data_IF_062133502768
#
_entry.id   IF_062133502768
#
_cell.length_a   1.000
_cell.length_b   1.000
_cell.length_c   1.000
_cell.angle_alpha   90.00
_cell.angle_beta   90.00
_cell.angle_gamma   90.00
#
_symmetry.space_group_name_H-M   'P 1'
#
loop_
_entity.id
_entity.type
_entity.pdbx_description
1 polymer ?
#
# COMPACT_ATOMS: atom_id res chain seq x y z
N UNK A 1 47.75 -40.65 -5.97
CA UNK A 1 47.86 -39.38 -7.15
C UNK A 1 46.36 -39.05 -7.65
N UNK A 2 45.38 -39.62 -7.99
CA UNK A 2 44.20 -39.31 -8.14
C UNK A 2 43.09 -39.17 -7.06
N UNK A 3 42.97 -39.95 -6.09
CA UNK A 3 42.23 -39.43 -4.61
C UNK A 3 42.81 -38.14 -4.33
N UNK A 4 44.50 -37.93 -3.95
CA UNK A 4 44.93 -36.63 -3.62
C UNK A 4 44.81 -35.24 -4.77
N UNK A 5 44.52 -35.67 -5.63
CA UNK A 5 44.44 -34.46 -7.01
C UNK A 5 42.57 -34.28 -6.79
N UNK A 6 42.12 -35.16 -6.19
CA UNK A 6 40.25 -35.41 -6.56
C UNK A 6 40.07 -34.11 -5.01
N UNK A 7 40.94 -34.73 -4.09
CA UNK A 7 40.46 -33.63 -2.93
C UNK A 7 41.02 -32.34 -2.99
N UNK A 8 42.24 -32.35 -3.46
CA UNK A 8 42.76 -30.77 -4.14
C UNK A 8 42.07 -29.93 -5.03
N UNK A 9 41.71 -30.54 -5.74
CA UNK A 9 40.39 -29.38 -6.69
C UNK A 9 39.36 -29.03 -6.28
N UNK A 10 38.88 -29.25 -4.72
CA UNK A 10 38.17 -28.27 -3.95
C UNK A 10 39.00 -27.23 -3.33
N UNK A 11 38.31 -26.07 -3.87
CA UNK A 11 38.98 -24.53 -3.75
C UNK A 11 38.27 -23.63 -2.42
N UNK A 12 37.33 -24.44 -1.82
CA UNK A 12 36.27 -23.85 -1.00
C UNK A 12 36.39 -24.33 0.29
N UNK A 13 36.66 -25.56 -0.01
CA UNK A 13 36.27 -26.30 1.45
C UNK A 13 37.34 -27.22 2.19
N UNK A 14 37.60 -27.24 3.10
CA UNK A 14 38.33 -27.45 3.83
C UNK A 14 38.49 -29.23 4.29
N UNK A 15 39.16 -30.58 3.68
CA UNK A 15 39.14 -31.26 3.63
C UNK A 15 40.60 -32.00 4.22
N UNK A 16 39.98 -32.45 5.46
CA UNK A 16 41.43 -33.37 5.98
C UNK A 16 40.40 -34.62 6.49
N UNK A 17 41.49 -35.81 6.98
CA UNK A 17 41.28 -37.22 7.94
C UNK A 17 42.54 -37.16 8.89
N UNK A 18 42.01 -37.41 9.93
CA UNK A 18 43.31 -37.86 11.62
C UNK A 18 42.78 -39.39 12.12
N UNK A 19 43.97 -40.28 12.23
CA UNK A 19 44.01 -41.26 13.01
C UNK A 19 43.37 -41.31 13.82
N UNK A 20 43.59 -42.21 15.27
CA UNK A 20 42.81 -42.26 16.45
C UNK A 20 43.93 -41.52 17.52
N UNK A 21 45.10 -40.78 16.84
CA UNK A 21 46.27 -39.84 17.98
C UNK A 21 45.70 -38.46 17.35
N UNK A 22 45.16 -37.95 16.50
CA UNK A 22 44.86 -37.01 16.02
C UNK A 22 45.53 -36.57 15.00
N UNK A 23 46.86 -37.49 14.24
CA UNK A 23 47.82 -37.18 13.14
C UNK A 23 47.06 -37.19 11.62
N UNK A 24 47.81 -36.31 10.95
CA UNK A 24 46.75 -36.22 9.77
C UNK A 24 47.30 -37.50 8.70
N UNK A 25 46.64 -38.43 8.67
CA UNK A 25 46.01 -39.18 7.60
C UNK A 25 46.04 -38.88 6.11
N UNK A 26 45.43 -37.70 5.44
CA UNK A 26 45.86 -36.69 4.30
C UNK A 26 45.01 -35.37 4.83
N UNK A 27 44.92 -34.15 3.47
CA UNK A 27 44.58 -33.13 3.97
C UNK A 27 44.60 -32.31 2.53
N UNK A 28 43.67 -31.89 2.15
CA UNK A 28 43.77 -30.74 0.91
C UNK A 28 44.49 -29.40 1.14
N UNK A 29 45.08 -29.19 -0.37
CA UNK A 29 45.54 -27.98 -0.63
C UNK A 29 44.97 -26.59 0.58
N UNK A 30 43.89 -26.73 0.21
CA UNK A 30 43.05 -26.02 0.86
C UNK A 30 42.92 -25.91 2.60
N UNK A 31 42.83 -26.62 3.20
CA UNK A 31 43.43 -26.92 4.30
C UNK A 31 45.08 -26.25 4.78
N UNK A 32 45.81 -26.80 4.11
CA UNK A 32 46.94 -26.57 4.35
C UNK A 32 47.48 -24.63 4.56
N UNK A 33 46.70 -24.51 3.53
CA UNK A 33 46.71 -22.93 3.25
C UNK A 33 46.12 -22.13 4.68
N UNK A 34 44.63 -22.76 4.97
CA UNK A 34 43.53 -22.17 6.21
C UNK A 34 44.82 -22.02 7.47
N UNK A 35 45.45 -23.62 7.46
CA UNK A 35 46.35 -24.31 8.94
C UNK A 35 47.23 -22.94 9.06
N UNK A 36 48.09 -22.31 8.05
CA UNK A 36 49.16 -21.36 8.03
C UNK A 36 48.48 -20.43 8.06
N UNK A 37 47.63 -19.70 7.35
CA UNK A 37 46.93 -18.39 7.28
C UNK A 37 46.25 -18.22 8.96
N UNK A 38 45.46 -18.86 9.65
CA UNK A 38 44.72 -18.55 10.66
C UNK A 38 45.91 -19.50 12.07
N UNK A 39 46.45 -20.12 12.08
CA UNK A 39 47.40 -20.64 13.38
C UNK A 39 48.74 -20.80 12.89
N UNK A 40 49.08 -19.97 11.83
CA UNK A 40 51.06 -20.01 11.56
C UNK A 40 51.34 -20.91 11.21
N UNK A 41 51.25 -22.44 11.09
CA UNK A 41 51.93 -23.57 11.21
C UNK A 41 51.78 -24.09 9.81
N UNK A 42 52.79 -24.65 9.62
CA UNK A 42 52.93 -25.53 8.06
C UNK A 42 52.91 -27.03 8.71
N UNK A 43 51.78 -27.53 7.98
CA UNK A 43 51.26 -29.17 8.52
C UNK A 43 51.60 -29.91 7.26
N UNK A 44 52.27 -31.52 7.60
CA UNK A 44 52.62 -32.67 7.20
C UNK A 44 51.99 -33.33 7.39
N UNK A 45 52.41 -35.20 7.06
CA UNK A 45 51.38 -36.09 7.51
C UNK A 45 51.79 -36.82 8.63
N UNK A 46 52.91 -36.24 9.54
CA UNK A 46 53.58 -36.24 11.05
C UNK A 46 52.92 -35.30 11.67
N UNK A 47 52.46 -34.41 11.32
CA UNK A 47 51.99 -33.70 12.37
C UNK A 47 50.72 -33.89 12.77
N UNK A 48 50.24 -33.17 14.36
CA UNK A 48 49.32 -33.34 14.87
C UNK A 48 48.55 -32.40 15.47
N UNK A 49 47.00 -32.75 14.98
CA UNK A 49 46.30 -31.67 14.25
C UNK A 49 45.71 -30.85 15.60
N UNK A 50 45.58 -31.66 17.15
CA UNK A 50 45.45 -31.32 18.23
C UNK A 50 46.16 -30.10 18.53
N UNK A 51 47.74 -30.34 18.35
CA UNK A 51 48.62 -29.70 19.30
C UNK A 51 49.17 -28.60 18.70
N UNK A 52 48.64 -28.23 17.20
CA UNK A 52 48.74 -26.99 16.31
C UNK A 52 47.88 -26.37 16.75
N UNK A 53 46.35 -26.35 17.60
CA UNK A 53 45.50 -25.24 17.72
C UNK A 53 45.96 -24.70 18.54
N UNK A 54 46.23 -23.68 18.82
CA UNK A 54 46.27 -22.50 20.22
C UNK A 54 45.46 -22.12 20.55
N UNK A 55 44.16 -22.07 20.53
CA UNK A 55 43.28 -21.52 21.29
C UNK A 55 42.58 -22.97 21.98
N UNK A 56 42.36 -22.92 23.37
CA UNK A 56 42.00 -24.27 24.33
C UNK A 56 40.85 -24.05 24.47
N UNK A 57 40.08 -23.24 23.83
CA UNK A 57 38.04 -23.47 23.72
C UNK A 57 38.01 -24.29 22.35
N UNK A 58 38.90 -23.91 21.60
CA UNK A 58 38.67 -24.55 20.46
C UNK A 58 39.15 -26.02 20.26
N UNK A 59 40.68 -26.47 20.64
CA UNK A 59 41.33 -27.31 20.99
C UNK A 59 39.88 -28.53 21.53
N UNK A 60 39.59 -28.09 22.62
CA UNK A 60 38.53 -28.70 23.59
C UNK A 60 37.44 -29.17 22.88
N UNK A 61 36.58 -28.40 22.47
CA UNK A 61 35.39 -29.01 21.55
C UNK A 61 36.19 -30.03 20.39
N UNK A 62 37.31 -29.43 19.39
CA UNK A 62 37.31 -30.13 18.62
C UNK A 62 37.69 -32.02 19.39
N UNK A 63 38.02 -31.67 19.92
CA UNK A 63 38.60 -32.98 20.47
C UNK A 63 36.87 -33.54 20.93
N UNK A 64 36.61 -32.83 21.54
CA UNK A 64 34.59 -33.72 22.08
C UNK A 64 33.95 -34.08 20.94
N UNK A 65 34.01 -33.19 19.35
CA UNK A 65 33.43 -33.45 17.99
C UNK A 65 34.34 -34.40 17.78
N UNK A 66 35.45 -35.08 17.72
CA UNK A 66 36.11 -36.02 17.33
C UNK A 66 35.77 -37.54 18.09
N UNK A 67 35.23 -37.15 19.49
CA UNK A 67 35.32 -38.54 20.10
C UNK A 67 34.51 -38.82 19.83
N UNK A 68 33.27 -38.59 19.42
CA UNK A 68 32.39 -38.57 19.16
C UNK A 68 32.12 -39.81 18.07
N UNK A 69 32.60 -38.85 16.91
CA UNK A 69 33.06 -39.67 15.67
C UNK A 69 33.28 -41.09 16.17
N UNK A 70 34.45 -41.56 16.88
CA UNK A 70 35.05 -42.72 17.46
C UNK A 70 34.56 -43.31 18.64
N UNK A 71 33.20 -42.66 18.79
CA UNK A 71 32.24 -43.52 19.29
C UNK A 71 31.10 -44.06 18.23
N UNK A 72 31.46 -44.15 16.91
CA UNK A 72 30.25 -44.18 15.81
C UNK A 72 29.51 -43.36 15.34
N UNK A 73 29.26 -42.00 16.19
CA UNK A 73 28.18 -40.79 15.07
C UNK A 73 29.01 -40.41 14.05
N UNK A 74 28.11 -39.97 13.04
CA UNK A 74 28.39 -38.90 12.38
C UNK A 74 27.16 -37.72 12.33
N UNK A 75 28.06 -36.59 12.20
CA UNK A 75 27.26 -34.85 12.60
C UNK A 75 28.00 -33.90 11.69
N UNK A 76 26.91 -33.21 11.43
CA UNK A 76 27.64 -31.76 11.23
C UNK A 76 26.70 -30.47 12.05
N UNK A 77 27.53 -29.66 12.41
CA UNK A 77 26.65 -28.41 13.33
C UNK A 77 27.53 -27.13 12.14
N UNK A 78 27.00 -26.33 12.73
CA UNK A 78 27.40 -24.58 12.20
C UNK A 78 28.02 -24.25 13.30
N UNK A 79 28.89 -23.49 13.43
CA UNK A 79 29.73 -22.61 14.42
C UNK A 79 29.65 -20.90 13.84
N UNK A 80 29.22 -19.80 14.39
CA UNK A 80 29.81 -18.58 14.39
C UNK A 80 30.93 -18.69 14.89
N UNK A 81 31.81 -18.18 14.23
CA UNK A 81 33.16 -17.57 14.47
C UNK A 81 33.36 -16.35 15.79
N UNK A 82 33.82 -16.33 17.33
CA UNK A 82 33.59 -15.49 18.07
C UNK A 82 34.43 -14.15 17.88
N UNK A 83 35.34 -14.20 17.34
CA UNK A 83 35.95 -12.76 16.61
C UNK A 83 35.71 -12.39 15.41
N UNK A 84 35.03 -12.83 15.01
CA UNK A 84 34.31 -12.16 13.59
C UNK A 84 32.82 -12.35 13.20
N UNK A 85 32.02 -11.60 14.05
CA UNK A 85 30.53 -11.39 14.10
C UNK A 85 30.19 -11.71 12.33
N UNK A 86 29.43 -12.58 12.16
CA UNK A 86 28.52 -13.26 11.83
C UNK A 86 29.31 -13.90 10.15
N UNK A 87 30.18 -14.24 10.32
CA UNK A 87 31.13 -15.32 9.81
C UNK A 87 31.01 -16.64 10.27
N UNK A 88 30.33 -17.66 9.70
CA UNK A 88 29.72 -19.24 10.00
C UNK A 88 30.41 -20.36 9.01
N UNK A 89 31.00 -21.21 9.70
CA UNK A 89 31.08 -22.72 9.09
C UNK A 89 30.40 -23.94 9.28
N UNK A 90 30.29 -24.61 8.76
CA UNK A 90 29.93 -25.88 8.60
C UNK A 90 31.06 -26.83 8.47
N UNK A 91 30.91 -27.40 10.10
CA UNK A 91 31.69 -28.64 10.17
C UNK A 91 30.90 -29.88 10.14
N UNK A 92 31.29 -30.58 9.21
CA UNK A 92 30.68 -32.29 9.16
C UNK A 92 31.96 -33.38 9.38
N UNK A 93 31.78 -33.75 10.56
CA UNK A 93 32.63 -34.86 11.05
C UNK A 93 32.19 -36.42 10.32
N UNK A 94 32.97 -37.25 10.45
CA UNK A 94 32.51 -38.76 9.50
C UNK A 94 33.57 -39.62 10.09
N UNK A 95 32.87 -40.97 10.22
CA UNK A 95 34.27 -41.92 10.86
C UNK A 95 34.76 -42.59 9.57
N UNK A 96 36.01 -43.23 9.06
CA UNK A 96 36.78 -43.92 8.04
C UNK A 96 36.78 -45.46 8.96
N UNK A 97 36.00 -45.94 8.56
CA UNK A 97 36.33 -47.79 8.65
C UNK A 97 37.26 -48.59 7.90
N UNK A 98 37.85 -49.40 8.86
CA UNK A 98 38.62 -50.22 8.08
C UNK A 98 38.18 -51.81 8.64
N UNK A 99 37.53 -52.32 7.32
CA UNK A 99 36.25 -53.45 8.39
C UNK A 99 34.81 -52.89 8.84
N UNK A 100 35.48 -53.78 10.44
CA UNK A 100 33.80 -53.04 11.03
C UNK A 100 34.47 -51.81 12.27
N UNK A 101 35.90 -51.63 12.23
CA UNK A 101 36.93 -50.73 12.70
C UNK A 101 36.62 -49.43 12.29
N UNK A 102 36.20 -48.65 13.54
CA UNK A 102 36.80 -47.06 13.42
C UNK A 102 38.39 -46.69 12.91
N UNK A 103 39.06 -46.21 12.45
CA UNK A 103 40.23 -46.31 12.42
C UNK A 103 41.10 -44.56 11.83
N UNK A 104 39.80 -43.71 11.66
CA UNK A 104 39.99 -42.77 11.61
C UNK A 104 38.57 -41.53 11.12
N UNK A 105 39.01 -40.07 11.64
CA UNK A 105 37.93 -39.30 11.09
C UNK A 105 38.45 -38.59 10.08
N UNK A 106 37.17 -38.27 8.80
CA UNK A 106 37.55 -37.53 7.91
C UNK A 106 36.40 -35.82 8.06
N UNK A 107 36.77 -34.82 8.65
CA UNK A 107 36.55 -33.20 8.34
C UNK A 107 36.25 -32.73 7.55
N UNK A 108 34.90 -32.47 6.99
CA UNK A 108 34.77 -31.20 5.88
C UNK A 108 34.73 -30.28 6.78
N UNK A 109 35.48 -28.60 6.36
CA UNK A 109 34.74 -27.42 6.65
C UNK A 109 34.45 -26.39 5.76
N UNK A 110 33.30 -25.75 5.32
CA UNK A 110 32.70 -25.40 4.44
C UNK A 110 32.79 -23.68 5.18
N UNK A 111 33.03 -22.71 4.15
CA UNK A 111 32.85 -21.38 4.96
C UNK A 111 30.81 -20.89 4.20
N UNK A 112 30.52 -20.87 4.96
CA UNK A 112 29.06 -21.00 4.11
C UNK A 112 28.52 -19.44 4.93
N UNK A 113 28.74 -18.61 5.07
CA UNK A 113 29.11 -17.30 5.66
C UNK A 113 28.40 -15.81 4.67
N UNK A 114 28.40 -16.60 2.89
CA UNK A 114 27.81 -15.41 2.39
C UNK A 114 26.39 -16.38 2.05
N UNK A 115 26.16 -18.05 2.16
CA UNK A 115 24.78 -18.89 1.82
C UNK A 115 23.94 -18.22 3.16
N UNK A 116 24.54 -17.92 4.29
CA UNK A 116 23.99 -17.69 5.43
C UNK A 116 23.11 -16.08 5.63
N UNK A 117 23.90 -15.12 4.96
CA UNK A 117 23.80 -14.07 4.87
C UNK A 117 22.56 -13.85 3.70
N UNK A 118 22.38 -14.45 2.31
CA UNK A 118 21.52 -14.94 1.23
C UNK A 118 20.67 -15.42 1.75
N UNK A 119 20.24 -16.33 2.60
CA UNK A 119 19.25 -16.91 3.76
C UNK A 119 18.45 -15.87 4.80
N UNK A 120 19.38 -15.03 5.58
CA UNK A 120 18.57 -13.98 6.37
C UNK A 120 18.20 -12.78 5.46
N UNK A 121 18.61 -12.70 4.14
CA UNK A 121 17.92 -11.67 3.67
C UNK A 121 16.98 -11.90 2.99
N UNK A 122 16.71 -13.20 1.94
CA UNK A 122 15.54 -14.23 1.82
C UNK A 122 14.73 -14.18 2.89
N UNK A 123 14.96 -14.37 3.97
CA UNK A 123 13.97 -14.67 5.09
C UNK A 123 13.72 -12.88 5.79
N UNK A 124 14.26 -12.19 5.45
CA UNK A 124 13.98 -10.86 6.14
C UNK A 124 13.15 -9.87 4.57
N UNK A 125 13.23 -10.26 3.42
CA UNK A 125 12.38 -10.00 2.62
C UNK A 125 10.77 -10.84 2.24
N UNK A 126 11.07 -11.96 2.78
CA UNK A 126 9.54 -12.78 2.76
C UNK A 126 9.20 -12.26 4.12
N UNK A 127 9.43 -11.33 5.39
CA UNK A 127 8.42 -10.88 6.06
C UNK A 127 8.25 -9.72 6.47
N UNK A 128 8.89 -8.35 5.10
CA UNK A 128 8.80 -7.21 5.28
C UNK A 128 7.69 -7.37 3.86
N UNK A 129 6.76 -6.01 4.13
CA UNK A 129 5.70 -5.57 3.40
C UNK A 129 6.54 -4.81 2.58
N UNK A 130 6.70 -4.58 0.90
CA UNK A 130 7.64 -4.12 -0.05
C UNK A 130 7.63 -2.62 -0.02
N UNK A 131 6.20 -1.98 0.07
CA UNK A 131 5.61 -0.59 0.29
C UNK A 131 5.89 0.37 1.02
N UNK A 132 5.42 -0.28 2.59
CA UNK A 132 5.65 0.24 3.97
C UNK A 132 7.13 -0.24 4.73
N UNK A 133 7.78 -1.29 4.46
CA UNK A 133 8.65 -1.99 5.31
C UNK A 133 7.82 -1.97 6.66
N UNK A 134 7.22 -2.16 7.34
CA UNK A 134 6.63 -2.79 8.04
C UNK A 134 6.40 -4.71 8.05
N UNK A 135 5.81 -4.66 8.93
CA UNK A 135 6.06 -6.68 9.15
C UNK A 135 5.08 -6.74 7.55
N UNK A 136 5.10 -7.96 6.99
CA UNK A 136 3.84 -8.79 6.38
C UNK A 136 3.18 -9.55 7.21
N UNK A 137 1.96 -9.91 6.65
CA UNK A 137 0.89 -10.72 7.04
C UNK A 137 1.40 -12.00 7.62
N UNK A 138 2.44 -12.37 7.01
CA UNK A 138 2.93 -13.65 7.30
C UNK A 138 4.17 -13.43 8.68
N UNK A 139 5.04 -12.66 8.86
CA UNK A 139 5.52 -12.06 9.66
C UNK A 139 4.45 -12.14 11.27
N UNK A 140 3.15 -11.00 11.14
CA UNK A 140 2.27 -10.54 11.73
C UNK A 140 1.46 -12.07 12.72
N UNK A 141 1.40 -13.55 11.77
CA UNK A 141 1.07 -14.22 12.15
C UNK A 141 1.80 -15.32 13.06
N UNK A 142 3.33 -15.23 12.58
CA UNK A 142 4.40 -15.72 13.60
C UNK A 142 4.71 -14.93 14.77
N UNK A 143 4.29 -14.18 14.55
CA UNK A 143 4.50 -12.95 16.38
C UNK A 143 3.11 -13.33 16.90
N UNK A 144 2.06 -13.64 16.22
CA UNK A 144 0.99 -13.96 17.63
C UNK A 144 1.45 -15.55 17.67
N UNK A 145 2.06 -16.16 17.57
CA UNK A 145 2.22 -17.51 18.07
C UNK A 145 3.45 -17.53 19.66
N UNK A 146 4.43 -16.38 18.65
CA UNK A 146 5.05 -15.64 19.98
C UNK A 146 4.56 -15.60 21.26
N UNK A 147 3.71 -13.97 21.23
CA UNK A 147 3.23 -13.80 22.08
C UNK A 147 2.12 -14.35 23.18
N UNK A 148 1.25 -15.56 22.27
CA UNK A 148 0.80 -16.51 23.18
C UNK A 148 1.17 -16.79 24.40
N UNK A 149 2.21 -16.40 25.23
CA UNK A 149 2.58 -16.71 26.49
C UNK A 149 2.14 -15.64 27.79
N UNK A 150 1.78 -15.92 28.83
CA UNK A 150 1.75 -15.14 29.80
C UNK A 150 2.55 -13.79 30.09
N UNK A 151 3.84 -14.32 29.98
CA UNK A 151 4.52 -12.92 29.93
C UNK A 151 4.13 -11.79 29.32
N UNK A 152 3.69 -11.60 28.54
CA UNK A 152 3.52 -10.49 27.80
C UNK A 152 1.83 -10.41 28.20
N UNK A 153 1.04 -10.11 29.09
CA UNK A 153 -0.24 -10.15 29.62
C UNK A 153 0.14 -8.71 30.08
N UNK A 154 -1.28 -7.46 30.26
CA UNK A 154 -1.98 -7.94 29.29
C UNK A 154 -1.49 -7.36 27.68
N UNK A 155 -1.97 -7.69 26.49
CA UNK A 155 -1.88 -7.35 25.32
C UNK A 155 -2.76 -6.72 24.37
N UNK A 156 -2.61 -5.67 23.56
CA UNK A 156 -3.44 -4.94 23.06
C UNK A 156 -3.34 -5.14 21.56
N UNK A 157 -4.40 -5.38 21.09
CA UNK A 157 -4.69 -5.68 18.96
C UNK A 157 -4.98 -4.13 18.95
N UNK A 158 -4.26 -3.72 18.00
CA UNK A 158 -5.14 -2.72 17.63
C UNK A 158 -5.04 -2.80 16.00
N UNK A 159 -6.51 -2.33 15.50
CA UNK A 159 -6.67 -2.66 13.70
C UNK A 159 -6.82 -1.05 13.58
N UNK A 160 -6.35 -0.75 12.67
CA UNK A 160 -5.96 0.85 11.48
C UNK A 160 -6.51 0.29 10.34
N UNK A 161 -7.99 1.15 9.71
CA UNK A 161 -8.18 0.91 8.17
C UNK A 161 -7.71 2.61 7.43
N UNK A 162 -7.31 2.33 6.20
CA UNK A 162 -7.20 3.73 5.96
C UNK A 162 -8.06 3.71 4.93
N UNK A 163 -9.00 5.19 5.45
CA UNK A 163 -10.05 5.48 4.62
C UNK A 163 -9.70 6.10 3.43
N UNK A 164 -10.92 6.16 2.32
CA UNK A 164 -10.51 6.79 0.90
C UNK A 164 -9.82 6.31 0.30
N UNK A 165 -9.04 5.19 0.49
CA UNK A 165 -7.48 4.77 -0.49
C UNK A 165 -8.30 4.36 -1.70
N UNK A 166 -8.86 3.71 -2.19
CA UNK A 166 -9.89 3.82 -3.42
C UNK A 166 -10.34 5.49 -4.11
N UNK A 167 -10.73 5.83 -3.13
CA UNK A 167 -11.02 7.07 -3.44
C UNK A 167 -9.75 7.91 -4.35
N UNK A 168 -8.88 7.66 -3.54
CA UNK A 168 -7.78 8.20 -3.90
C UNK A 168 -6.66 7.44 -4.99
N UNK A 169 -7.08 7.03 -5.48
CA UNK A 169 -6.37 5.81 -6.59
C UNK A 169 -7.52 6.20 -7.75
N UNK A 170 -8.62 6.53 -7.72
CA UNK A 170 -9.80 6.57 -8.66
C UNK A 170 -9.60 8.23 -8.76
N UNK A 171 -9.84 9.14 -8.14
CA UNK A 171 -9.06 10.17 -8.19
C UNK A 171 -8.01 11.33 -8.55
N UNK A 172 -7.22 10.39 -8.05
CA UNK A 172 -5.59 11.16 -8.69
C UNK A 172 -4.72 9.43 -9.22
N UNK A 173 -4.25 8.69 -8.29
CA UNK A 173 -3.57 8.10 -9.18
C UNK A 173 -2.91 6.76 -8.05
N UNK A 174 -2.76 5.22 -8.52
CA UNK A 174 -2.32 4.16 -7.68
C UNK A 174 -1.25 4.63 -7.12
N UNK A 175 -0.34 5.97 -7.14
CA UNK A 175 1.24 6.04 -7.03
C UNK A 175 0.87 7.18 -5.77
N UNK A 176 -0.57 8.05 -5.82
CA UNK A 176 -0.63 8.56 -4.54
C UNK A 176 -1.71 7.88 -3.62
N UNK A 177 -2.16 6.28 -3.85
CA UNK A 177 -2.82 5.60 -2.94
C UNK A 177 -1.39 4.94 -2.27
N UNK A 178 -0.42 4.48 -3.07
CA UNK A 178 0.59 4.16 -2.15
C UNK A 178 1.49 5.36 -1.36
N UNK A 179 1.44 6.53 -2.15
CA UNK A 179 2.04 7.28 -0.69
C UNK A 179 1.32 7.51 0.53
N UNK A 180 0.04 7.41 -0.05
CA UNK A 180 -1.55 7.16 1.31
C UNK A 180 -0.84 6.22 2.75
N UNK A 181 -0.42 5.05 1.59
CA UNK A 181 -0.17 3.70 2.49
C UNK A 181 0.82 4.04 3.40
N UNK A 182 1.76 4.78 2.53
CA UNK A 182 3.42 4.70 3.29
C UNK A 182 3.44 5.93 4.29
N UNK A 183 2.92 7.02 3.86
CA UNK A 183 2.53 8.25 4.99
C UNK A 183 1.85 7.74 6.19
N UNK A 184 0.92 7.07 6.01
CA UNK A 184 -0.01 6.50 7.88
C UNK A 184 0.65 5.66 8.33
N UNK A 185 1.47 4.41 7.16
CA UNK A 185 1.91 3.88 7.81
C UNK A 185 3.48 4.27 8.30
N UNK A 186 4.48 5.07 8.65
CA UNK A 186 4.81 6.05 9.17
C UNK A 186 4.76 6.52 10.31
N UNK A 187 3.63 6.81 9.90
CA UNK A 187 3.05 7.58 11.30
C UNK A 187 2.34 6.78 12.80
N UNK A 188 2.19 5.97 12.45
CA UNK A 188 1.82 4.75 12.92
C UNK A 188 2.90 3.80 13.78
N UNK A 189 3.90 3.85 12.91
CA UNK A 189 5.65 3.33 13.32
C UNK A 189 6.00 4.33 14.18
N UNK A 190 6.06 6.02 14.13
CA UNK A 190 6.06 7.19 14.83
C UNK A 190 5.62 6.85 16.09
N UNK A 191 4.31 6.88 16.42
CA UNK A 191 3.72 6.51 17.38
C UNK A 191 3.72 5.48 18.19
N UNK A 192 4.20 4.76 17.59
CA UNK A 192 3.83 3.69 18.53
C UNK A 192 5.57 3.20 18.98
N UNK A 193 6.87 4.35 18.56
CA UNK A 193 7.71 3.87 18.84
C UNK A 193 8.83 3.83 20.08
N UNK A 194 7.78 4.48 21.47
CA UNK A 194 8.79 4.30 22.28
C UNK A 194 7.60 3.16 23.45
N UNK A 195 6.71 2.35 22.31
CA UNK A 195 6.20 1.09 23.00
C UNK A 195 6.84 -0.24 22.40
N UNK A 196 6.66 -1.30 23.29
CA UNK A 196 7.28 -2.97 22.57
C UNK A 196 5.87 -3.04 21.79
N UNK A 197 5.95 -2.73 20.22
CA UNK A 197 5.01 -2.86 19.62
C UNK A 197 5.28 -3.93 18.16
N UNK A 198 4.47 -4.95 17.36
CA UNK A 198 4.70 -5.36 16.11
C UNK A 198 3.52 -4.77 15.60
N UNK A 199 4.24 -4.23 14.33
CA UNK A 199 3.45 -3.25 13.96
C UNK A 199 3.49 -4.44 11.83
N UNK A 200 2.13 -4.55 11.67
CA UNK A 200 2.18 -5.90 10.80
C UNK A 200 1.32 -4.79 9.49
N UNK A 201 1.25 -4.58 8.05
CA UNK A 201 0.66 -4.31 7.26
C UNK A 201 -0.08 -5.82 6.56
N UNK A 202 -1.29 -6.05 6.98
CA UNK A 202 -2.38 -7.11 6.34
C UNK A 202 -2.92 -7.72 5.28
N UNK A 203 -3.46 -6.21 4.84
CA UNK A 203 -4.24 -5.91 3.83
C UNK A 203 -3.54 -5.01 3.09
N UNK A 204 -4.41 -4.35 1.89
CA UNK A 204 -4.41 -3.36 1.19
C UNK A 204 -4.12 -1.93 2.28
N UNK A 205 -4.86 -1.58 2.80
CA UNK A 205 -5.11 -0.30 3.79
C UNK A 205 -5.55 -0.84 5.23
N UNK A 206 -5.08 -2.07 5.35
CA UNK A 206 -5.13 -2.80 7.03
C UNK A 206 -3.62 -2.62 7.52
N UNK A 207 -3.59 -2.00 8.57
CA UNK A 207 -2.71 -2.40 9.74
C UNK A 207 -2.50 -2.52 10.95
N UNK A 208 -2.45 -3.33 11.29
CA UNK A 208 -2.02 -4.00 12.91
C UNK A 208 -1.20 -3.81 13.98
N UNK A 209 -1.65 -3.22 14.76
CA UNK A 209 -0.53 -3.70 16.18
C UNK A 209 -0.56 -3.76 17.08
N UNK A 210 -0.10 -5.03 17.17
CA UNK A 210 0.22 -5.47 18.84
C UNK A 210 1.27 -5.07 19.61
N UNK A 211 0.25 -4.98 20.74
CA UNK A 211 1.05 -4.17 21.70
C UNK A 211 1.13 -4.76 23.30
N UNK A 212 2.08 -5.73 23.33
CA UNK A 212 2.58 -6.41 24.62
C UNK A 212 2.51 -5.27 25.86
N UNK A 213 2.53 -6.10 26.97
CA UNK A 213 2.26 -5.43 28.37
C UNK A 213 1.68 -3.82 27.99
N UNK A 214 0.47 -3.94 27.84
CA UNK A 214 -0.35 -2.60 27.59
C UNK A 214 -1.68 -3.02 27.62
N UNK A 215 -2.46 -1.93 28.46
CA UNK A 215 -3.75 -2.19 28.14
C UNK A 215 -4.49 -1.50 27.41
N UNK A 216 -5.99 -1.86 27.35
CA UNK A 216 -6.97 -1.51 26.45
C UNK A 216 -7.20 0.45 26.73
N UNK A 217 -7.15 0.95 27.78
CA UNK A 217 -7.35 2.40 27.75
C UNK A 217 -6.07 2.84 27.53
N UNK A 218 -4.56 2.35 27.39
CA UNK A 218 -3.41 3.03 26.89
C UNK A 218 -3.54 2.83 25.30
N UNK A 219 -3.66 1.77 24.80
CA UNK A 219 -4.05 1.23 23.39
C UNK A 219 -5.02 2.24 22.98
N UNK A 220 -6.10 2.46 23.16
CA UNK A 220 -7.46 3.49 22.57
C UNK A 220 -6.64 5.02 23.05
N UNK A 221 -6.28 5.49 24.21
CA UNK A 221 -5.43 6.51 23.48
C UNK A 221 -4.63 6.72 22.81
N UNK A 222 -3.62 6.04 22.90
CA UNK A 222 -2.46 5.59 21.57
C UNK A 222 -3.35 6.01 20.19
N UNK A 223 -4.04 4.96 19.75
CA UNK A 223 -5.09 4.92 18.79
C UNK A 223 -5.49 6.04 17.96
N UNK A 224 -6.03 6.50 19.43
CA UNK A 224 -6.92 8.05 18.53
C UNK A 224 -6.27 10.06 18.65
N UNK A 225 -4.89 9.52 19.72
CA UNK A 225 -3.76 10.39 19.03
C UNK A 225 -3.03 9.88 18.15
N UNK A 226 -3.16 8.36 17.44
CA UNK A 226 -2.44 8.21 16.21
C UNK A 226 -3.28 8.87 14.92
N UNK A 227 -5.42 8.50 15.16
CA UNK A 227 -5.88 8.80 14.23
C UNK A 227 -5.87 10.93 13.94
N UNK A 228 -5.92 11.84 15.17
CA UNK A 228 -5.56 12.84 14.91
C UNK A 228 -4.15 13.49 14.62
N UNK A 229 -3.46 12.66 14.26
CA UNK A 229 -1.85 12.95 13.70
C UNK A 229 -1.92 12.65 12.22
N UNK A 230 -2.64 11.73 11.87
CA UNK A 230 -3.10 11.18 10.44
C UNK A 230 -4.17 12.26 9.81
N UNK A 231 -5.13 12.44 10.37
CA UNK A 231 -6.45 13.32 10.06
C UNK A 231 -5.29 15.34 9.93
N UNK A 232 -4.53 14.90 11.05
CA UNK A 232 -4.00 16.92 10.39
C UNK A 232 -2.83 16.34 9.15
N UNK A 233 -2.43 15.36 8.71
CA UNK A 233 -1.91 15.46 7.35
C UNK A 233 -3.05 15.51 6.13
N UNK A 234 -2.05 15.90 4.99
CA UNK A 234 -2.86 15.89 3.77
C UNK A 234 -2.19 15.67 2.23
N UNK A 235 -2.82 14.98 1.56
CA UNK A 235 -1.66 14.45 0.28
C UNK A 235 -3.10 14.84 -0.65
N UNK A 236 -2.17 15.86 -2.25
CA UNK A 236 -2.70 16.62 -2.64
C UNK A 236 -4.05 17.27 -2.03
N UNK A 237 -4.36 17.86 -1.45
CA UNK A 237 -5.12 18.66 -0.69
C UNK A 237 -6.06 18.03 -0.01
N UNK A 238 -6.01 16.79 -0.03
CA UNK A 238 -6.85 16.02 0.43
C UNK A 238 -6.37 15.29 1.88
N UNK A 239 -7.41 15.66 3.19
CA UNK A 239 -6.88 15.29 4.47
C UNK A 239 -7.08 13.88 4.39
N UNK A 240 -6.07 13.35 5.39
CA UNK A 240 -6.16 11.48 5.13
C UNK A 240 -6.72 11.40 6.88
N UNK A 241 -7.67 9.86 6.86
CA UNK A 241 -8.59 9.39 7.71
C UNK A 241 -8.22 7.97 7.82
N UNK A 242 -8.43 8.02 8.84
CA UNK A 242 -8.56 6.31 9.44
C UNK A 242 -9.44 6.03 10.05
N UNK A 243 -9.85 4.77 10.38
CA UNK A 243 -10.66 4.14 11.08
C UNK A 243 -10.16 3.47 12.11
N UNK A 244 -9.82 2.90 13.39
CA UNK A 244 -9.31 1.86 14.03
C UNK A 244 -10.28 1.47 14.91
N UNK A 245 -10.05 0.13 15.69
CA UNK A 245 -10.22 -1.16 16.50
C UNK A 245 -9.96 -1.31 17.28
N UNK A 246 -9.84 -1.41 18.86
CA UNK A 246 -8.98 -2.04 20.15
C UNK A 246 -9.64 -3.20 20.99
N UNK A 247 -8.56 -3.93 21.12
CA UNK A 247 -9.24 -5.13 21.87
C UNK A 247 -8.03 -5.48 22.44
N UNK A 248 -8.52 -6.49 23.97
CA UNK A 248 -7.43 -6.87 25.01
C UNK A 248 -7.51 -8.30 24.90
N UNK A 249 -6.28 -9.16 25.15
CA UNK A 249 -6.47 -10.18 25.33
C UNK A 249 -5.89 -10.12 26.61
N UNK A 250 -6.42 -11.02 27.21
CA UNK A 250 -6.20 -11.63 28.75
C UNK A 250 -5.94 -12.99 28.63
N UNK A 251 -5.58 -13.52 30.11
CA UNK A 251 -4.07 -14.92 30.10
C UNK A 251 -5.42 -15.94 29.13
N UNK A 252 -6.50 -16.10 29.53
CA UNK A 252 -7.44 -17.59 28.92
C UNK A 252 -7.78 -17.01 27.82
N UNK A 253 -7.63 -16.39 27.06
CA UNK A 253 -8.38 -15.69 25.87
C UNK A 253 -7.40 -16.02 24.24
N UNK A 254 -8.24 -16.38 23.96
CA UNK A 254 -7.88 -16.79 22.38
C UNK A 254 -7.38 -15.77 21.25
N UNK A 255 -6.55 -15.74 20.94
CA UNK A 255 -5.69 -14.26 19.67
C UNK A 255 -6.82 -13.83 18.67
N UNK A 256 -7.22 -15.61 18.31
CA UNK A 256 -8.28 -15.69 17.25
C UNK A 256 -9.64 -14.72 17.29
N UNK A 257 -10.37 -15.08 18.57
CA UNK A 257 -11.61 -14.14 19.01
C UNK A 257 -10.98 -12.76 19.64
N UNK A 258 -9.72 -12.44 19.78
CA UNK A 258 -9.44 -11.11 20.55
C UNK A 258 -9.33 -10.16 19.19
N UNK A 259 -8.84 -10.58 17.82
CA UNK A 259 -8.56 -10.09 16.42
C UNK A 259 -9.85 -9.57 15.91
N UNK A 260 -11.30 -10.62 16.04
CA UNK A 260 -12.33 -10.67 15.89
C UNK A 260 -13.06 -9.17 16.48
N UNK A 261 -12.86 -9.30 17.89
CA UNK A 261 -13.55 -8.26 18.57
C UNK A 261 -12.83 -6.54 17.82
N UNK A 262 -11.45 -7.23 17.69
CA UNK A 262 -10.99 -5.64 17.49
C UNK A 262 -11.01 -5.13 16.22
N UNK A 263 -11.71 -6.58 15.01
CA UNK A 263 -12.15 -5.90 13.98
C UNK A 263 -13.78 -5.54 14.05
N UNK A 264 -14.64 -6.29 14.69
CA UNK A 264 -15.58 -6.10 14.90
C UNK A 264 -15.78 -4.59 15.60
N UNK A 265 -15.04 -3.70 16.50
CA UNK A 265 -14.84 -2.63 17.28
C UNK A 265 -14.54 -1.64 15.95
N UNK A 266 -13.83 -1.88 15.29
CA UNK A 266 -13.49 -0.95 13.72
C UNK A 266 -14.52 -0.87 12.97
N UNK A 267 -15.42 -2.22 13.13
CA UNK A 267 -16.57 -1.95 12.29
C UNK A 267 -17.52 -1.50 12.37
N UNK A 268 -17.31 -1.13 13.85
CA UNK A 268 -18.70 -0.74 14.31
C UNK A 268 -18.38 1.13 14.31
N UNK A 269 -16.98 1.70 14.73
CA UNK A 269 -16.85 2.94 14.42
C UNK A 269 -16.66 3.41 13.26
N UNK A 270 -16.12 2.21 12.04
CA UNK A 270 -16.56 2.44 10.39
C UNK A 270 -18.49 3.04 10.12
N UNK A 271 -18.82 2.46 11.04
CA UNK A 271 -20.27 2.78 10.72
C UNK A 271 -20.83 3.70 11.24
N UNK A 272 -20.22 3.82 12.47
CA UNK A 272 -21.13 5.46 13.05
C UNK A 272 -19.75 6.60 13.00
N UNK A 273 -18.89 6.19 12.12
CA UNK A 273 -18.25 7.14 11.20
C UNK A 273 -18.63 6.92 9.69
N UNK A 274 -19.12 6.50 9.13
CA UNK A 274 -19.19 6.53 8.11
C UNK A 274 -20.50 7.54 6.98
N UNK A 275 -21.29 7.80 7.89
CA UNK A 275 -21.92 8.68 7.61
C UNK A 275 -21.54 10.43 7.50
N UNK A 276 -20.78 10.31 8.20
CA UNK A 276 -20.07 11.48 8.30
C UNK A 276 -18.99 12.19 7.82
N UNK A 277 -18.10 10.92 7.41
CA UNK A 277 -16.29 10.85 7.32
C UNK A 277 -16.97 10.43 5.39
N UNK A 278 -18.12 9.97 4.88
CA UNK A 278 -17.98 9.63 3.10
C UNK A 278 -18.73 11.44 2.58
N UNK A 279 -19.22 11.77 3.45
CA UNK A 279 -20.20 13.56 2.94
C UNK A 279 -18.78 14.13 3.33
N UNK A 280 -18.16 14.15 4.42
CA UNK A 280 -16.69 14.59 4.85
C UNK A 280 -15.83 14.73 3.14
N UNK A 281 -15.23 13.64 2.95
CA UNK A 281 -14.87 13.37 1.74
C UNK A 281 -14.93 14.08 0.44
N UNK A 282 -16.49 13.80 -0.47
CA UNK A 282 -16.93 14.81 -1.23
C UNK A 282 -16.73 16.14 -1.00
N UNK A 283 -17.40 16.73 0.69
CA UNK A 283 -16.83 17.83 0.78
C UNK A 283 -15.07 18.58 0.72
N UNK A 284 -14.38 17.77 1.21
CA UNK A 284 -13.42 17.90 0.80
C UNK A 284 -12.35 17.96 -0.01
N UNK A 285 -13.09 17.25 -1.21
CA UNK A 285 -12.77 17.47 -2.80
C UNK A 285 -13.58 18.54 -3.01
N UNK A 286 -14.83 18.62 -2.81
CA UNK A 286 -15.33 20.01 -3.54
C UNK A 286 -14.56 21.33 -2.62
N UNK A 287 -14.06 21.61 -1.56
CA UNK A 287 -13.18 22.54 -1.08
C UNK A 287 -12.29 22.99 -1.79
N UNK A 288 -11.36 21.27 -1.96
CA UNK A 288 -10.00 21.70 -2.54
C UNK A 288 -10.26 22.04 -3.91
N UNK A 289 -11.61 21.47 -5.02
CA UNK A 289 -11.80 22.14 -6.16
C UNK A 289 -11.94 23.26 -6.69
N UNK A 290 -13.04 24.01 -5.30
CA UNK A 290 -13.02 25.33 -5.11
C UNK A 290 -12.19 26.40 -5.10
N UNK A 291 -10.47 26.12 -4.66
CA UNK A 291 -9.43 26.40 -4.08
C UNK A 291 -8.70 26.11 -5.71
N UNK A 292 -8.56 25.04 -6.55
CA UNK A 292 -8.03 24.85 -7.17
C UNK A 292 -9.27 25.76 -8.93
N UNK A 293 -10.15 25.86 -8.55
CA UNK A 293 -11.12 26.40 -10.19
C UNK A 293 -11.20 27.63 -9.32
N UNK A 294 -10.89 28.63 -9.53
CA UNK A 294 -11.95 29.74 -8.84
C UNK A 294 -13.09 30.37 -9.28
N UNK A 295 -13.67 29.74 -10.59
CA UNK A 295 -14.81 29.91 -11.15
C UNK A 295 -16.06 28.94 -10.48
N UNK A 296 -15.35 27.68 -9.94
CA UNK A 296 -16.26 26.13 -9.99
C UNK A 296 -17.68 27.23 -8.87
N UNK A 297 -17.75 27.60 -8.01
CA UNK A 297 -18.92 27.83 -6.55
C UNK A 297 -20.01 28.55 -7.27
N UNK A 298 -19.50 29.89 -7.89
CA UNK A 298 -20.78 30.51 -8.46
C UNK A 298 -21.36 29.86 -9.88
N UNK A 299 -20.41 29.52 -10.65
CA UNK A 299 -20.94 28.77 -11.83
C UNK A 299 -21.23 27.15 -11.44
N UNK A 300 -21.32 26.75 -10.34
CA UNK A 300 -22.34 25.44 -9.87
C UNK A 300 -23.84 26.16 -9.59
N UNK A 301 -23.72 26.86 -8.92
CA UNK A 301 -24.66 27.55 -8.76
C UNK A 301 -25.54 28.33 -9.62
N UNK A 302 -25.35 28.67 -10.40
CA UNK A 302 -25.83 29.43 -11.50
C UNK A 302 -26.71 28.28 -12.38
N UNK A 303 -25.36 27.37 -12.77
CA UNK A 303 -26.24 26.13 -13.40
C UNK A 303 -27.34 25.15 -12.85
N UNK A 304 -27.57 24.84 -11.13
CA UNK A 304 -28.06 24.50 -10.44
C UNK A 304 -29.54 25.21 -10.61
N UNK A 305 -29.31 26.61 -10.60
CA UNK A 305 -30.84 27.26 -10.72
C UNK A 305 -31.41 27.45 -11.93
N UNK A 306 -30.63 26.80 -12.58
CA UNK A 306 -31.05 27.09 -14.52
C UNK A 306 -31.78 25.75 -14.48
N UNK A 307 -31.02 24.71 -13.97
CA UNK A 307 -31.29 23.09 -14.24
C UNK A 307 -32.71 22.88 -13.28
N UNK A 308 -33.08 23.58 -11.89
CA UNK A 308 -34.10 23.54 -11.30
C UNK A 308 -35.09 24.20 -12.00
N UNK A 309 -35.03 25.34 -12.46
CA UNK A 309 -36.29 26.07 -13.34
C UNK A 309 -36.94 24.75 -14.55
N UNK A 310 -36.11 24.46 -14.88
CA UNK A 310 -36.48 23.63 -16.06
C UNK A 310 -36.56 22.42 -15.80
N UNK A 311 -36.07 22.11 -14.80
CA UNK A 311 -37.00 20.83 -14.20
C UNK A 311 -38.14 20.78 -13.62
N UNK A 312 -38.46 21.65 -13.03
CA UNK A 312 -40.03 22.71 -12.67
C UNK A 312 -40.53 22.78 -13.85
N UNK A 313 -39.88 23.10 -15.02
CA UNK A 313 -41.27 23.51 -15.70
C UNK A 313 -41.29 21.98 -16.93
N UNK A 314 -40.26 20.92 -16.65
CA UNK A 314 -40.96 19.47 -17.06
C UNK A 314 -41.81 18.49 -15.96
N UNK A 315 -42.37 19.04 -14.65
CA UNK A 315 -43.03 18.62 -14.08
C UNK A 315 -42.11 17.56 -13.09
N UNK A 316 -40.70 18.04 -13.37
CA UNK A 316 -40.31 16.69 -11.96
C UNK A 316 -40.48 17.01 -10.67
N UNK A 317 -40.14 15.65 -10.27
CA UNK A 317 -41.11 15.24 -8.66
C UNK A 317 -40.00 16.15 -7.54
N UNK A 318 -40.25 16.77 -6.50
CA UNK A 318 -39.31 17.50 -5.70
C UNK A 318 -38.06 16.45 -4.97
N UNK A 319 -37.84 14.89 -4.88
CA UNK A 319 -36.56 14.14 -4.88
C UNK A 319 -36.00 14.12 -6.53
N UNK A 320 -36.60 14.02 -7.70
CA UNK A 320 -35.72 14.39 -9.00
C UNK A 320 -35.20 15.90 -8.89
N UNK A 321 -35.71 17.41 -8.57
CA UNK A 321 -34.71 18.39 -8.30
C UNK A 321 -34.17 18.54 -7.37
N UNK A 322 -34.11 18.04 -6.14
CA UNK A 322 -32.87 17.62 -5.29
C UNK A 322 -31.73 16.65 -6.20
N UNK A 323 -32.12 15.80 -6.86
CA UNK A 323 -30.69 15.12 -7.40
C UNK A 323 -30.82 16.16 -8.62
N UNK A 324 -31.05 16.46 -9.46
CA UNK A 324 -30.75 17.80 -10.00
C UNK A 324 -30.23 18.17 -9.59
N UNK A 325 -30.39 19.09 -8.37
CA UNK A 325 -29.79 20.19 -7.58
C UNK A 325 -28.42 19.40 -7.19
N UNK A 326 -28.19 18.64 -6.43
CA UNK A 326 -26.90 17.44 -6.18
C UNK A 326 -26.20 17.34 -7.69
N UNK A 327 -26.19 16.80 -8.67
CA UNK A 327 -25.66 16.70 -9.81
C UNK A 327 -25.16 18.21 -10.53
N UNK A 328 -25.81 18.95 -10.59
CA UNK A 328 -25.48 20.24 -10.85
C UNK A 328 -24.23 20.82 -9.79
N UNK A 329 -24.53 20.61 -8.77
CA UNK A 329 -23.20 21.10 -7.99
C UNK A 329 -21.90 20.14 -7.90
N UNK A 330 -22.06 18.98 -8.64
CA UNK A 330 -20.73 17.67 -8.52
C UNK A 330 -20.43 17.07 -10.14
N UNK A 331 -21.33 17.94 -10.56
CA UNK A 331 -20.89 17.72 -12.08
C UNK A 331 -19.27 17.77 -12.92
N UNK A 332 -18.82 18.29 -12.18
CA UNK A 332 -17.20 18.68 -12.35
C UNK A 332 -16.25 18.38 -11.57
N UNK A 333 -16.84 17.23 -10.20
CA UNK A 333 -15.55 17.10 -9.37
C UNK A 333 -14.66 15.97 -9.73
N UNK A 334 -14.85 15.62 -11.23
CA UNK A 334 -13.49 14.90 -11.04
C UNK A 334 -12.38 16.15 -12.04
N UNK A 335 -12.95 16.85 -11.97
CA UNK A 335 -12.06 18.56 -12.18
C UNK A 335 -10.56 18.37 -11.43
N UNK A 336 -11.18 17.48 -10.16
CA UNK A 336 -9.77 17.56 -8.92
C UNK A 336 -8.87 16.25 -9.76
N UNK A 337 -8.65 15.98 -10.72
CA UNK A 337 -7.57 14.95 -10.90
C UNK A 337 -6.86 15.88 -12.08
N UNK A 338 -7.59 16.97 -12.54
CA UNK A 338 -6.80 17.82 -13.54
C UNK A 338 -5.64 18.54 -12.95
N UNK A 339 -4.33 19.09 -13.64
CA UNK A 339 -3.45 19.47 -13.15
C UNK A 339 -3.70 21.15 -13.24
N UNK A 340 -3.57 21.62 -12.68
CA UNK A 340 -3.47 23.42 -12.48
C UNK A 340 -3.33 23.51 -13.36
N UNK A 341 -1.57 23.65 -14.16
CA UNK A 341 -1.31 24.37 -15.52
C UNK A 341 -2.19 23.90 -16.70
N UNK A 342 -3.15 23.11 -16.48
CA UNK A 342 -4.24 22.16 -17.57
C UNK A 342 -5.66 23.39 -17.14
N UNK A 343 -6.03 22.83 -16.25
CA UNK A 343 -7.16 23.53 -15.41
C UNK A 343 -6.91 24.88 -15.63
N UNK A 344 -6.74 25.73 -15.21
CA UNK A 344 -6.41 27.37 -15.32
C UNK A 344 -5.08 27.89 -16.46
N UNK A 345 -5.11 27.60 -17.25
CA UNK A 345 -4.44 27.73 -18.23
C UNK A 345 -5.11 29.15 -19.16
N UNK A 346 -4.30 30.42 -19.36
CA UNK A 346 -4.71 31.26 -19.73
C UNK A 346 -4.40 31.25 -21.24
N UNK A 347 -5.54 30.64 -22.53
CA UNK A 347 -5.62 30.32 -23.42
C UNK A 347 -6.55 28.95 -23.54
N UNK A 348 -6.31 28.88 -24.89
CA UNK A 348 -6.26 27.30 -25.74
C UNK A 348 -6.11 26.18 -24.75
N UNK A 349 -6.66 25.21 -24.70
CA UNK A 349 -6.19 23.90 -24.72
C UNK A 349 -5.33 23.08 -26.12
N UNK A 350 -3.75 22.63 -26.18
CA UNK A 350 -3.49 21.63 -26.66
C UNK A 350 -4.45 20.34 -26.69
N UNK A 351 -4.13 19.61 -28.17
CA UNK A 351 -4.81 18.35 -28.26
C UNK A 351 -4.89 17.30 -26.97
N UNK A 352 -3.38 17.38 -26.71
CA UNK A 352 -3.38 16.40 -24.99
C UNK A 352 -3.95 16.83 -24.11
N UNK A 353 -3.60 18.45 -23.75
CA UNK A 353 -4.28 18.81 -22.76
C UNK A 353 -6.19 18.50 -22.88
N UNK A 354 -6.74 18.42 -24.09
CA UNK A 354 -7.90 18.39 -24.22
C UNK A 354 -8.35 17.27 -24.00
N UNK A 355 -7.65 16.38 -24.33
CA UNK A 355 -7.76 14.67 -24.29
C UNK A 355 -7.50 14.40 -22.90
N UNK A 356 -7.05 15.31 -21.45
CA UNK A 356 -7.13 15.38 -20.73
C UNK A 356 -7.95 15.58 -19.80
N UNK A 357 -8.37 17.13 -20.41
CA UNK A 357 -9.63 17.81 -19.55
C UNK A 357 -11.12 16.77 -19.81
N UNK A 358 -11.34 15.91 -21.20
CA UNK A 358 -12.51 14.99 -21.45
C UNK A 358 -12.36 14.15 -20.51
N UNK A 359 -11.36 13.67 -19.76
CA UNK A 359 -11.34 12.57 -18.54
C UNK A 359 -12.22 12.72 -17.39
N UNK A 360 -12.55 14.11 -16.80
CA UNK A 360 -12.80 14.20 -15.66
C UNK A 360 -14.72 14.10 -15.45
N UNK A 361 -15.32 13.66 -16.92
CA UNK A 361 -16.57 12.98 -16.24
C UNK A 361 -16.84 11.35 -16.10
N UNK A 362 -15.84 10.54 -16.48
CA UNK A 362 -15.31 9.05 -15.80
C UNK A 362 -14.92 9.62 -14.61
N UNK A 363 -13.86 10.11 -14.26
CA UNK A 363 -13.49 10.28 -12.66
C UNK A 363 -14.28 10.92 -11.81
N UNK A 364 -15.36 11.67 -12.61
CA UNK A 364 -16.30 12.15 -11.51
C UNK A 364 -17.39 10.84 -11.10
N UNK A 365 -17.52 10.07 -11.93
CA UNK A 365 -18.42 8.82 -12.55
C UNK A 365 -17.45 7.70 -11.18
N UNK A 366 -16.16 7.97 -11.37
CA UNK A 366 -15.41 6.71 -10.55
C UNK A 366 -15.41 7.35 -9.01
N UNK A 367 -15.35 8.10 -8.83
CA UNK A 367 -15.02 9.26 -7.54
C UNK A 367 -16.47 8.33 -6.80
N UNK A 368 -17.66 8.71 -7.28
CA UNK A 368 -19.13 9.05 -6.85
C UNK A 368 -19.32 7.71 -6.59
N UNK A 369 -18.91 6.27 -7.43
CA UNK A 369 -19.37 5.43 -7.98
C UNK A 369 -18.90 4.38 -6.47
N UNK A 370 -17.75 4.64 -5.93
CA UNK A 370 -17.34 3.88 -4.60
C UNK A 370 -18.54 4.61 -3.47
N UNK A 371 -19.76 5.62 -3.66
CA UNK A 371 -20.19 6.25 -2.05
C UNK A 371 -21.27 5.47 -2.87
N UNK A 372 -22.44 4.63 -1.84
CA UNK A 372 -23.61 4.15 -2.13
C UNK A 372 -24.46 5.13 -2.51
N UNK A 373 -24.30 6.45 -1.39
CA UNK A 373 -25.57 7.56 -1.70
C UNK A 373 -25.32 8.36 -2.80
N UNK A 374 -24.42 8.44 -3.81
CA UNK A 374 -24.14 8.62 -4.94
C UNK A 374 -24.14 7.93 -6.30
N UNK A 375 -24.34 6.50 -6.05
CA UNK A 375 -24.12 5.73 -6.96
C UNK A 375 -25.75 6.31 -8.30
N UNK A 376 -26.61 6.34 -7.77
CA UNK A 376 -28.03 7.17 -8.96
C UNK A 376 -27.50 8.18 -9.69
N UNK A 377 -26.81 9.01 -9.39
CA UNK A 377 -26.17 9.87 -9.99
C UNK A 377 -24.99 9.95 -10.84
N UNK A 378 -24.26 8.76 -10.52
CA UNK A 378 -23.06 8.82 -10.70
C UNK A 378 -23.18 8.59 -12.82
N UNK A 379 -24.04 8.12 -13.34
CA UNK A 379 -23.97 7.95 -14.40
C UNK A 379 -24.48 9.43 -15.49
N UNK A 380 -25.24 10.39 -14.32
CA UNK A 380 -25.58 11.38 -15.08
C UNK A 380 -24.22 12.44 -14.94
N UNK A 381 -23.29 12.24 -14.02
CA UNK A 381 -22.19 12.65 -14.23
C UNK A 381 -21.54 12.36 -15.05
N UNK A 382 -21.09 11.08 -15.41
CA UNK A 382 -20.04 10.52 -16.51
C UNK A 382 -21.22 11.21 -17.95
N UNK A 383 -22.42 11.20 -18.21
CA UNK A 383 -22.95 11.53 -19.04
C UNK A 383 -23.01 13.39 -19.86
N UNK A 384 -22.28 14.16 -18.39
CA UNK A 384 -23.16 15.49 -19.21
C UNK A 384 -22.77 16.38 -19.98
N UNK A 385 -21.52 16.06 -20.70
CA UNK A 385 -20.47 16.30 -22.32
C UNK A 385 -21.31 15.35 -23.30
N UNK A 386 -21.93 14.02 -23.27
CA UNK A 386 -22.49 13.45 -24.33
C UNK A 386 -23.64 14.55 -25.12
N UNK A 387 -23.64 14.59 -26.13
CA UNK A 387 -24.34 15.36 -27.40
C UNK A 387 -25.71 13.89 -27.50
N UNK A 388 -26.64 15.41 -28.00
CA UNK A 388 -27.82 14.77 -28.25
C UNK A 388 -27.35 13.69 -29.58
N UNK A 389 -26.05 14.20 -30.54
CA UNK A 389 -26.36 13.76 -31.75
C UNK A 389 -25.40 12.27 -32.00
N UNK A 390 -24.97 12.23 -30.49
CA UNK A 390 -23.99 10.96 -30.51
C UNK A 390 -22.27 11.10 -30.80
N UNK A 391 -21.98 12.63 -30.74
CA UNK A 391 -20.51 13.21 -30.80
C UNK A 391 -19.94 13.61 -29.95
N UNK A 392 -20.64 13.34 -28.44
CA UNK A 392 -20.38 14.03 -27.05
C UNK A 392 -19.03 12.67 -26.79
N UNK A 393 -18.52 12.89 -25.29
CA UNK A 393 -17.88 11.91 -24.87
C UNK A 393 -18.58 11.69 -23.66
N UNK A 394 -17.81 10.74 -22.78
CA UNK A 394 -17.25 10.16 -22.82
C UNK A 394 -17.14 8.42 -23.86
N UNK A 395 -18.44 8.55 -23.79
CA UNK A 395 -19.22 7.09 -24.31
C UNK A 395 -19.99 6.89 -25.88
N UNK A 396 -20.09 8.08 -25.91
CA UNK A 396 -20.96 9.00 -27.55
C UNK A 396 -21.97 8.14 -27.65
N UNK A 397 -23.22 8.06 -26.19
CA UNK A 397 -24.37 7.57 -26.38
C UNK A 397 -25.30 9.16 -26.92
N UNK A 398 -26.55 8.47 -27.73
CA UNK A 398 -27.38 9.79 -28.23
C UNK A 398 -28.49 9.44 -27.71
N UNK A 399 -29.61 10.65 -27.78
CA UNK A 399 -30.72 11.06 -28.28
C UNK A 399 -30.97 10.53 -26.71
N UNK A 400 -32.26 9.79 -26.46
CA UNK A 400 -32.83 9.27 -25.46
C UNK A 400 -31.65 8.70 -24.77
N UNK A 401 -30.85 7.41 -25.07
CA UNK A 401 -29.88 6.95 -24.21
C UNK A 401 -29.31 8.00 -23.04
N UNK A 402 -29.14 9.36 -23.37
CA UNK A 402 -28.57 10.73 -22.91
C UNK A 402 -29.06 10.36 -21.38
N UNK A 403 -29.08 10.37 -19.66
CA UNK A 403 -30.10 10.42 -18.72
C UNK A 403 -30.88 11.72 -18.58
N UNK A 404 -31.61 12.24 -18.31
CA UNK A 404 -32.56 12.99 -18.75
C UNK A 404 -31.60 14.37 -17.95
N UNK A 405 -31.02 14.09 -16.92
CA UNK A 405 -30.79 15.09 -15.87
C UNK A 405 -29.43 15.72 -16.42
N UNK A 406 -28.41 14.41 -17.22
CA UNK A 406 -27.01 15.07 -18.06
C UNK A 406 -27.67 15.80 -18.95
N UNK A 407 -28.70 15.30 -19.62
CA UNK A 407 -29.00 16.50 -20.82
C UNK A 407 -29.60 18.03 -20.75
N UNK A 408 -30.15 18.06 -19.51
CA UNK A 408 -30.69 19.31 -18.46
C UNK A 408 -29.20 19.76 -18.03
N UNK A 409 -28.16 18.92 -17.52
CA UNK A 409 -27.20 20.10 -17.06
C UNK A 409 -26.19 20.34 -18.59
N UNK A 410 -26.31 19.71 -19.38
CA UNK A 410 -25.23 20.01 -20.65
C UNK A 410 -25.82 20.97 -21.00
N UNK A 411 -27.15 21.48 -21.02
CA UNK A 411 -27.92 23.45 -21.86
C UNK A 411 -27.33 23.99 -20.58
N UNK A 412 -27.69 23.86 -19.51
CA UNK A 412 -27.73 24.87 -18.55
C UNK A 412 -25.70 25.18 -18.46
N UNK A 413 -25.06 24.22 -17.87
CA UNK A 413 -23.77 24.58 -18.56
C UNK A 413 -22.82 25.31 -19.53
N UNK A 414 -23.34 25.09 -20.76
CA UNK A 414 -23.43 25.70 -21.86
C UNK A 414 -23.91 26.89 -22.08
N UNK A 415 -24.87 27.30 -21.28
CA UNK A 415 -25.26 28.36 -21.46
C UNK A 415 -24.69 29.53 -20.45
N UNK A 416 -24.82 28.88 -18.74
CA UNK A 416 -23.60 29.60 -18.26
C UNK A 416 -21.87 29.82 -18.44
N UNK A 417 -21.34 28.86 -19.13
CA UNK A 417 -20.19 29.09 -19.85
C UNK A 417 -20.03 30.10 -21.13
N UNK A 418 -21.54 30.27 -21.76
CA UNK A 418 -21.10 31.74 -22.63
C UNK A 418 -21.78 32.60 -22.24
N UNK A 419 -22.33 32.88 -21.38
CA UNK A 419 -22.97 34.47 -20.57
C UNK A 419 -22.13 34.31 -19.28
N UNK A 420 -20.67 33.85 -18.76
CA UNK A 420 -19.85 34.68 -18.21
C UNK A 420 -18.87 34.33 -18.21
N UNK A 421 -17.68 35.45 -17.71
CA UNK A 421 -16.21 35.99 -18.37
C UNK A 421 -15.47 34.74 -17.82
N UNK A 422 -14.57 34.52 -18.89
CA UNK A 422 -13.26 33.51 -18.50
C UNK A 422 -12.34 33.92 -18.67
N UNK A 423 -11.24 33.47 -18.74
CA UNK A 423 -9.53 34.07 -18.53
C UNK A 423 -9.40 34.56 -20.31
N UNK A 424 -10.05 33.25 -21.47
CA UNK A 424 -9.74 33.61 -22.54
C UNK A 424 -10.34 33.55 -23.21
N UNK A 425 -11.78 34.04 -23.05
CA UNK A 425 -13.11 34.72 -23.59
C UNK A 425 -14.07 35.67 -22.93
N UNK A 426 -14.09 36.85 -23.64
CA UNK A 426 -15.25 37.45 -22.97
C UNK A 426 -16.86 37.36 -22.75
N UNK A 427 -17.79 37.14 -22.36
CA UNK A 427 -18.91 36.49 -21.71
C UNK A 427 -19.96 37.19 -23.12
N UNK A 428 -20.92 36.12 -23.83
CA UNK A 428 -21.78 36.62 -24.73
C UNK A 428 -22.70 37.06 -24.27
N UNK A 429 -23.69 37.94 -25.25
CA UNK A 429 -24.63 38.74 -24.46
C UNK A 429 -25.80 37.23 -24.69
N UNK A 430 -27.24 37.57 -23.57
CA UNK A 430 -28.18 36.83 -23.45
C UNK A 430 -28.30 36.35 -25.17
N UNK A 431 -29.01 37.17 -26.02
CA UNK A 431 -29.20 37.15 -27.29
C UNK A 431 -28.03 35.94 -27.95
N UNK A 432 -27.07 36.50 -27.97
CA UNK A 432 -26.02 35.45 -28.59
C UNK A 432 -26.13 34.08 -27.90
N UNK A 433 -26.07 33.96 -26.59
CA UNK A 433 -25.95 32.72 -26.17
C UNK A 433 -27.32 31.85 -26.24
N UNK A 434 -28.38 32.33 -26.88
CA UNK A 434 -29.55 31.89 -27.04
C UNK A 434 -29.96 31.15 -28.41
N UNK A 435 -28.85 32.05 -29.36
CA UNK A 435 -28.86 31.99 -30.81
C UNK A 435 -27.33 30.40 -31.04
N UNK A 436 -26.80 30.50 -30.06
CA UNK A 436 -26.13 29.35 -29.96
C UNK A 436 -26.46 27.96 -29.67
N UNK A 437 -27.25 28.34 -28.66
CA UNK A 437 -28.26 26.72 -28.58
C UNK A 437 -29.37 26.62 -29.38
N UNK A 438 -30.03 27.46 -29.89
CA UNK A 438 -30.99 26.91 -30.72
C UNK A 438 -30.42 26.78 -31.99
N UNK A 439 -29.17 26.99 -32.54
CA UNK A 439 -27.87 26.34 -33.90
C UNK A 439 -28.20 25.06 -33.23
N UNK A 440 -27.86 24.96 -32.33
CA UNK A 440 -27.55 23.39 -31.54
C UNK A 440 -28.22 22.27 -31.35
N UNK A 441 -29.75 23.05 -31.54
CA UNK A 441 -30.88 22.05 -30.96
C UNK A 441 -31.03 21.12 -32.14
N UNK A 442 -31.33 19.77 -31.13
CA UNK A 442 -31.17 18.69 -32.39
C UNK A 442 -29.57 18.08 -32.74
N UNK A 443 -28.30 18.59 -32.09
CA UNK A 443 -27.24 18.41 -32.33
C UNK A 443 -26.13 17.83 -31.12
N UNK A 444 -26.19 19.17 -30.52
CA UNK A 444 -25.46 19.00 -29.21
C UNK A 444 -26.52 18.85 -28.22
N UNK A 445 -28.09 19.65 -28.46
CA UNK A 445 -28.32 19.62 -27.24
C UNK A 445 -29.87 18.76 -27.47
N UNK A 446 -30.41 18.56 -26.21
CA UNK A 446 -32.09 17.86 -26.41
C UNK A 446 -33.05 19.03 -27.03
N UNK A 447 -33.53 18.95 -28.42
CA UNK A 447 -34.51 19.41 -28.89
C UNK A 447 -35.43 20.41 -27.53
N UNK A 448 -36.50 19.30 -26.94
CA UNK A 448 -37.38 19.29 -26.04
C UNK A 448 -36.71 20.33 -24.84
N UNK A 449 -35.43 19.66 -24.49
CA UNK A 449 -34.77 20.86 -23.42
C UNK A 449 -34.80 22.21 -23.78
N UNK A 450 -34.19 22.49 -25.08
CA UNK A 450 -33.80 24.06 -25.23
C UNK A 450 -35.76 24.55 -25.62
N UNK A 451 -36.49 23.73 -25.97
CA UNK A 451 -37.89 24.51 -25.89
C UNK A 451 -38.60 24.82 -24.68
N UNK A 452 -37.93 24.42 -23.71
CA UNK A 452 -38.34 24.56 -22.34
C UNK A 452 -37.30 25.84 -22.07
N UNK A 453 -36.26 25.80 -22.19
CA UNK A 453 -35.10 26.95 -21.84
C UNK A 453 -36.24 27.93 -22.47
N UNK A 454 -36.03 28.16 -23.41
CA UNK A 454 -36.72 29.30 -24.47
C UNK A 454 -38.21 29.30 -23.68
N UNK A 455 -38.61 29.04 -23.42
CA UNK A 455 -40.79 29.37 -22.37
C UNK A 455 -40.27 29.82 -21.27
N UNK A 456 -38.59 29.78 -20.71
CA UNK A 456 -38.70 30.17 -19.22
C UNK A 456 -37.72 31.39 -19.46
N UNK A 457 -36.25 31.52 -20.09
CA UNK A 457 -35.47 32.71 -20.51
C UNK A 457 -36.04 33.61 -21.63
N UNK A 458 -36.79 33.08 -23.02
CA UNK A 458 -36.70 34.14 -23.83
C UNK A 458 -37.72 35.67 -23.06
N UNK A 459 -38.00 35.87 -21.84
CA UNK A 459 -38.99 36.47 -21.67
C UNK A 459 -38.40 37.73 -20.11
N UNK A 460 -37.07 37.84 -20.61
CA UNK A 460 -36.35 38.68 -19.27
C UNK A 460 -36.07 39.73 -20.85
N UNK A 461 -37.01 40.39 -21.07
CA UNK A 461 -36.62 42.11 -20.93
C UNK A 461 -37.04 42.57 -20.01
#
# INVERSE_FOLDING_TARGET
VLLQASIDSTNNMEIFALDRNYNYLTFNQFHKTSMQTYYGVEITNESNFIEMINNDKIRSRLIKSIDKVFNGESFKHVIEIEDQKNHFLEEVFSPIYNDQEIVGVTIFIEDITIRKQYENEILALSYKDSLTGLNNRRKHQEQLLKLNVGKYHPISVLFFDINGLKVMNDAFSHQDGDKLIVMVSSIIKEMFADYESYISRIGGDEIVVLCPNTDSDTAKTLANKTKIKIENQQINHMALSVSYGVSQKGEEDNFEEIINRAESDLYKNKLFESGSHRSETIKTILNTLKTKDVYSEEHSKRVSDICRQIGKKLGMTKQDLNLLTMISNLHDIGKIAIEDKILNKPGKLTLEEWDIMKRHPETGYRILSTLPEYGEIALDILSHHERYDGKGYPRGIKGEDIPIRARIISVADAYDAMTSDRPYRKKMTHEEAVTELIDNKGTQFDPKIIDIFMSIFSKKQ
#
